data_IF_653548843672
#
_entry.id   IF_653548843672
#
_cell.length_a   1.000
_cell.length_b   1.000
_cell.length_c   1.000
_cell.angle_alpha   90.00
_cell.angle_beta   90.00
_cell.angle_gamma   90.00
#
_symmetry.space_group_name_H-M   'P 1'
#
loop_
_entity.id
_entity.type
_entity.pdbx_description
1 polymer ?
#
# COMPACT_ATOMS: atom_id res chain seq x y z
N UNK A 1 -10.52 38.20 -20.48
CA UNK A 1 -9.38 38.04 -20.27
C UNK A 1 -10.43 36.61 -19.51
N UNK A 2 -10.13 35.61 -20.09
CA UNK A 2 -9.92 34.40 -19.52
C UNK A 2 -9.62 33.91 -18.19
N UNK A 3 -9.91 33.77 -17.44
CA UNK A 3 -9.91 33.55 -15.50
C UNK A 3 -9.44 31.90 -16.24
N UNK A 4 -8.24 31.48 -16.15
CA UNK A 4 -7.64 30.88 -15.66
C UNK A 4 -7.78 29.93 -15.25
N UNK A 5 -8.49 28.55 -15.28
CA UNK A 5 -8.51 27.47 -14.46
C UNK A 5 -7.49 27.57 -13.10
N UNK A 6 -8.41 27.77 -11.91
CA UNK A 6 -7.15 27.83 -10.80
C UNK A 6 -6.44 25.78 -11.04
N UNK A 7 -4.97 25.61 -11.02
CA UNK A 7 -4.56 24.84 -10.96
C UNK A 7 -4.45 23.57 -10.20
N UNK A 8 -4.39 22.20 -10.09
CA UNK A 8 -4.61 21.42 -8.98
C UNK A 8 -3.90 21.68 -7.65
N UNK A 9 -4.68 21.28 -6.94
CA UNK A 9 -4.40 21.82 -5.13
C UNK A 9 -4.70 20.34 -4.29
N UNK A 10 -3.54 20.40 -4.08
CA UNK A 10 -3.41 19.40 -3.02
C UNK A 10 -3.39 19.59 -1.49
N UNK A 11 -3.26 18.35 -0.49
CA UNK A 11 -3.34 18.94 0.91
C UNK A 11 -2.13 18.11 1.50
N UNK A 12 -1.12 18.67 1.67
CA UNK A 12 0.28 17.94 2.46
C UNK A 12 0.88 17.50 1.52
N UNK A 13 1.56 16.44 1.85
CA UNK A 13 3.01 15.59 0.94
C UNK A 13 2.00 14.32 0.59
N UNK A 14 2.42 13.70 -1.00
CA UNK A 14 1.99 12.36 -1.13
C UNK A 14 2.85 11.52 -0.03
N UNK A 15 1.99 10.03 0.06
CA UNK A 15 2.70 9.24 0.66
C UNK A 15 2.59 7.68 0.08
N UNK A 16 3.30 7.29 -0.12
CA UNK A 16 3.34 6.18 -0.59
C UNK A 16 3.18 5.04 0.81
N UNK A 17 2.47 3.95 0.81
CA UNK A 17 1.85 3.03 2.20
C UNK A 17 0.88 2.07 1.40
N UNK A 18 0.80 0.70 1.88
CA UNK A 18 0.03 -0.35 2.22
C UNK A 18 0.14 -0.24 0.29
N UNK A 19 1.22 -0.53 -0.80
CA UNK A 19 0.92 -0.74 -2.30
C UNK A 19 1.09 0.67 -3.11
N UNK A 20 0.10 1.62 -2.19
CA UNK A 20 -0.36 2.91 -3.19
C UNK A 20 0.18 4.05 -2.47
N UNK A 21 0.00 4.96 -3.99
CA UNK A 21 -0.15 6.55 -3.40
C UNK A 21 -1.36 7.09 -3.05
N UNK A 22 -0.85 7.79 -1.57
CA UNK A 22 -1.93 8.93 -1.40
C UNK A 22 -1.84 9.75 -1.54
N UNK A 23 -2.73 10.67 -1.91
CA UNK A 23 -3.13 12.14 -2.03
C UNK A 23 -4.10 12.54 -1.84
N UNK A 24 -4.04 14.04 -1.04
CA UNK A 24 -5.02 14.71 -0.50
C UNK A 24 -5.28 15.98 -1.72
N UNK A 25 -7.05 15.99 -2.43
CA UNK A 25 -7.50 16.76 -3.22
C UNK A 25 -7.81 17.41 -2.51
N UNK A 26 -7.73 19.17 -2.52
CA UNK A 26 -8.45 20.13 -1.54
C UNK A 26 -9.70 20.58 -1.98
N UNK A 27 -10.07 19.89 -3.29
CA UNK A 27 -11.44 19.75 -4.01
C UNK A 27 -11.68 19.19 -5.02
N UNK A 28 -13.01 19.17 -5.73
CA UNK A 28 -13.52 18.15 -6.47
C UNK A 28 -13.12 18.40 -7.95
N UNK A 29 -12.87 19.60 -8.32
CA UNK A 29 -11.97 19.44 -9.39
C UNK A 29 -10.83 18.92 -9.60
N UNK A 30 -9.75 19.13 -8.73
CA UNK A 30 -8.22 18.69 -8.68
C UNK A 30 -8.75 16.73 -8.32
N UNK A 31 -9.35 16.43 -7.82
CA UNK A 31 -10.20 15.04 -8.00
C UNK A 31 -10.58 14.79 -9.72
N UNK A 32 -11.50 14.95 -10.18
CA UNK A 32 -11.52 14.76 -11.76
C UNK A 32 -10.30 15.38 -12.31
N UNK A 33 -10.05 16.21 -12.55
CA UNK A 33 -8.73 16.37 -13.08
C UNK A 33 -7.49 14.98 -13.25
N UNK A 34 -7.21 14.79 -11.49
CA UNK A 34 -6.17 13.45 -11.19
C UNK A 34 -7.02 12.37 -12.38
N UNK A 35 -8.27 12.37 -11.72
CA UNK A 35 -8.95 11.03 -12.46
C UNK A 35 -8.19 11.17 -13.82
N UNK A 36 -8.66 11.87 -14.60
CA UNK A 36 -8.66 11.88 -15.84
C UNK A 36 -7.04 11.62 -16.66
N UNK A 37 -5.74 12.05 -16.07
CA UNK A 37 -4.73 12.41 -15.75
C UNK A 37 -4.27 10.49 -15.96
N UNK A 38 -4.65 9.95 -14.59
CA UNK A 38 -4.73 8.91 -14.20
C UNK A 38 -4.84 7.36 -15.64
N UNK A 39 -6.47 7.83 -15.98
CA UNK A 39 -6.89 7.15 -16.82
C UNK A 39 -6.24 6.97 -18.33
N UNK A 40 -5.15 7.84 -18.37
CA UNK A 40 -4.28 7.95 -19.77
C UNK A 40 -2.83 7.13 -19.51
N UNK A 41 -2.22 7.17 -18.28
CA UNK A 41 -1.22 6.32 -17.41
C UNK A 41 -1.11 4.89 -17.40
N UNK A 42 0.02 4.37 -17.76
CA UNK A 42 -0.14 2.69 -18.44
C UNK A 42 1.65 2.61 -17.30
N UNK A 43 1.67 1.57 -16.29
CA UNK A 43 3.15 1.68 -16.04
C UNK A 43 3.35 0.39 -17.34
N UNK A 44 4.63 0.69 -16.69
CA UNK A 44 5.28 -1.05 -17.25
C UNK A 44 4.72 -2.15 -17.24
N UNK A 45 4.56 -2.98 -18.31
CA UNK A 45 4.15 -4.41 -18.11
C UNK A 45 2.28 -3.77 -18.47
N UNK A 46 2.07 -2.90 -18.93
CA UNK A 46 0.74 -2.46 -19.55
C UNK A 46 -0.67 -2.50 -18.27
N UNK A 47 -0.18 -2.31 -17.22
CA UNK A 47 -0.79 -2.35 -16.15
C UNK A 47 -1.46 -0.97 -15.73
N UNK A 48 -2.59 -0.78 -15.79
CA UNK A 48 -3.35 0.49 -15.76
C UNK A 48 -3.60 0.98 -14.08
N UNK A 49 -3.18 2.12 -14.06
CA UNK A 49 -3.75 2.85 -12.75
C UNK A 49 -4.83 2.85 -12.64
N UNK A 50 -5.24 2.36 -11.30
CA UNK A 50 -6.85 2.54 -10.94
C UNK A 50 -6.61 3.47 -9.72
N UNK A 51 -8.12 4.47 -10.02
CA UNK A 51 -8.38 5.58 -8.59
C UNK A 51 -8.91 4.56 -7.63
N UNK A 52 -8.66 4.60 -6.23
CA UNK A 52 -9.45 3.75 -5.17
C UNK A 52 -9.60 4.79 -4.22
N UNK A 53 -11.02 4.55 -3.19
CA UNK A 53 -11.09 5.29 -1.99
C UNK A 53 -10.26 4.99 -1.39
N UNK A 54 -10.05 5.67 -0.24
CA UNK A 54 -9.07 5.39 0.87
C UNK A 54 -10.03 4.30 1.90
N UNK A 55 -10.88 4.35 1.92
CA UNK A 55 -12.01 3.19 2.88
C UNK A 55 -11.80 1.93 1.89
N UNK A 56 -11.05 1.79 0.79
CA UNK A 56 -11.14 0.81 0.05
C UNK A 56 -10.11 -0.04 -0.08
N UNK A 57 -8.66 0.35 0.51
CA UNK A 57 -7.56 0.05 0.90
C UNK A 57 -7.06 -0.75 1.90
N UNK A 58 -6.99 -1.83 1.24
CA UNK A 58 -6.70 -3.43 1.97
C UNK A 58 -5.56 -2.91 3.11
N UNK A 59 -5.94 -2.47 4.11
CA UNK A 59 -5.00 -1.90 5.14
C UNK A 59 -3.42 -2.93 5.17
N UNK A 60 -3.90 -4.29 5.39
CA UNK A 60 -2.95 -5.44 5.45
C UNK A 60 -3.61 -6.46 4.60
N UNK A 61 -2.60 -6.78 3.43
CA UNK A 61 -2.99 -8.50 3.30
C UNK A 61 -2.71 -9.28 4.31
N UNK A 62 -3.74 -10.07 4.95
CA UNK A 62 -3.17 -10.90 5.59
C UNK A 62 -3.20 -12.34 4.73
N UNK A 63 -2.16 -12.26 4.36
CA UNK A 63 -1.76 -14.01 3.89
C UNK A 63 -1.26 -15.00 5.37
N UNK A 64 -2.00 -15.50 5.68
CA UNK A 64 -1.60 -16.91 6.61
C UNK A 64 -0.42 -17.28 6.10
N UNK A 65 0.49 -17.73 6.82
CA UNK A 65 1.42 -18.83 6.42
C UNK A 65 0.81 -20.06 7.43
N UNK A 66 0.78 -21.39 6.09
CA UNK A 66 1.19 -22.61 6.80
C UNK A 66 1.96 -23.36 6.98
N UNK A 67 2.83 -22.95 8.03
CA UNK A 67 4.04 -23.73 8.50
C UNK A 67 3.44 -25.19 8.94
N UNK A 68 4.52 -26.37 8.25
CA UNK A 68 4.44 -27.61 8.58
C UNK A 68 5.31 -27.89 10.14
N UNK A 69 4.60 -28.26 10.97
CA UNK A 69 5.08 -28.34 12.27
C UNK A 69 4.84 -29.90 12.43
N UNK A 70 5.29 -31.01 11.95
CA UNK A 70 6.15 -32.15 11.61
C UNK A 70 6.43 -33.03 12.57
N UNK A 71 6.97 -31.79 13.36
CA UNK A 71 7.75 -32.30 14.80
C UNK A 71 7.56 -31.66 16.04
N UNK A 72 6.14 -30.26 16.01
CA UNK A 72 5.95 -29.67 17.30
C UNK A 72 7.10 -28.73 17.51
N UNK A 73 7.54 -28.15 16.44
CA UNK A 73 8.54 -27.07 16.74
C UNK A 73 8.19 -25.84 16.91
N UNK A 74 7.14 -25.70 15.80
CA UNK A 74 5.99 -24.22 16.11
C UNK A 74 5.10 -24.43 17.11
N UNK A 75 4.79 -25.17 17.89
CA UNK A 75 3.94 -25.11 19.88
C UNK A 75 4.19 -23.55 19.79
N UNK A 76 5.67 -22.96 19.91
CA UNK A 76 5.77 -21.61 20.79
C UNK A 76 5.96 -20.68 19.68
N UNK A 77 4.97 -19.61 19.65
CA UNK A 77 4.87 -18.70 18.32
C UNK A 77 6.73 -18.11 18.27
N UNK A 78 7.42 -17.98 19.41
CA UNK A 78 8.48 -17.06 19.23
C UNK A 78 9.26 -17.98 18.58
N UNK A 79 9.29 -19.15 18.36
CA UNK A 79 10.31 -20.30 17.42
C UNK A 79 9.60 -19.70 15.94
N UNK A 80 8.64 -19.52 15.57
CA UNK A 80 7.90 -18.78 14.17
C UNK A 80 8.77 -17.52 13.84
N UNK A 81 8.93 -16.51 14.74
CA UNK A 81 9.57 -14.71 14.67
C UNK A 81 10.36 -15.62 14.81
N UNK A 82 11.90 -16.54 15.03
CA UNK A 82 13.16 -16.63 14.83
C UNK A 82 13.21 -17.19 13.75
N UNK A 83 12.12 -18.27 13.30
CA UNK A 83 12.34 -18.63 11.76
C UNK A 83 12.70 -17.52 10.81
N UNK A 84 11.01 -16.98 11.02
CA UNK A 84 10.81 -16.03 9.87
C UNK A 84 11.90 -14.74 9.71
N UNK A 85 12.66 -14.12 10.89
CA UNK A 85 13.48 -13.25 10.96
C UNK A 85 14.90 -13.86 10.41
N UNK A 86 15.39 -15.39 10.24
CA UNK A 86 16.42 -16.16 10.11
C UNK A 86 16.18 -15.85 8.44
N UNK A 87 15.25 -16.00 7.62
CA UNK A 87 15.04 -16.80 6.25
C UNK A 87 14.55 -14.87 5.56
N UNK A 88 14.37 -13.99 6.34
CA UNK A 88 14.09 -13.26 5.19
C UNK A 88 14.83 -11.62 6.08
N UNK A 89 15.79 -11.64 6.43
CA UNK A 89 17.10 -10.73 6.66
C UNK A 89 16.79 -9.16 6.80
N UNK A 90 16.23 -9.00 5.49
CA UNK A 90 15.76 -7.27 5.23
C UNK A 90 14.12 -7.26 5.53
N UNK A 91 13.65 -7.81 6.57
CA UNK A 91 12.56 -7.30 6.93
C UNK A 91 12.29 -7.42 8.78
N UNK A 92 11.86 -6.40 9.36
CA UNK A 92 11.77 -6.36 10.87
C UNK A 92 10.96 -7.10 10.98
N UNK A 93 11.10 -8.44 11.65
CA UNK A 93 10.22 -9.38 12.21
C UNK A 93 10.02 -8.87 13.63
N UNK A 94 8.84 -8.60 14.03
CA UNK A 94 8.59 -8.26 15.64
C UNK A 94 8.59 -9.83 16.08
N UNK A 95 9.31 -9.96 16.59
CA UNK A 95 9.40 -11.22 17.83
C UNK A 95 9.09 -11.39 19.24
N UNK A 96 8.49 -10.01 19.30
CA UNK A 96 7.90 -9.36 21.00
C UNK A 96 6.60 -9.97 20.68
N UNK A 97 5.96 -9.76 19.88
CA UNK A 97 4.52 -9.96 19.38
C UNK A 97 3.86 -11.14 19.04
N UNK A 98 5.01 -12.12 18.93
CA UNK A 98 4.58 -13.48 18.40
C UNK A 98 4.53 -14.50 19.38
#
# INVERSE_FOLDING_TARGET
>A
MKKGTPGPMFDGKPRYAEGVLKLWCSNVHTLAWLKEIISGLTLSASTPLVFRRQSEIQRRVRCGIAIPDDQGRFKDSRNIGRALSYQNPWIDVDTAAC
#
